data_IF_632000552347
#
_entry.id   IF_632000552347
#
_cell.length_a   1.000
_cell.length_b   1.000
_cell.length_c   1.000
_cell.angle_alpha   90.00
_cell.angle_beta   90.00
_cell.angle_gamma   90.00
#
_symmetry.space_group_name_H-M   'P 1'
#
loop_
_entity.id
_entity.type
_entity.pdbx_description
1 polymer ?
#
# COMPACT_ATOMS: atom_id res chain seq x y z
N UNK A 1 -22.53 -3.29 58.16
CA UNK A 1 -22.16 -3.97 57.24
C UNK A 1 -22.07 -3.41 56.10
N UNK A 2 -20.74 -2.65 55.58
CA UNK A 2 -20.12 -1.85 54.72
C UNK A 2 -20.04 -2.45 53.46
N UNK A 3 -20.78 -2.04 52.65
CA UNK A 3 -20.03 -2.98 51.40
C UNK A 3 -19.35 -1.84 50.66
N UNK A 4 -17.89 -1.95 50.37
CA UNK A 4 -16.93 -1.75 49.64
C UNK A 4 -17.25 -1.84 48.05
N UNK A 5 -17.48 -1.04 47.05
CA UNK A 5 -17.39 -1.36 46.10
C UNK A 5 -16.10 -1.57 45.23
N UNK A 6 -15.72 -2.48 44.65
CA UNK A 6 -14.51 -3.08 43.87
C UNK A 6 -14.40 -1.98 42.93
N UNK A 7 -13.02 -1.56 42.80
CA UNK A 7 -12.60 -0.27 41.70
C UNK A 7 -12.29 -1.30 40.86
N UNK A 8 -12.60 -2.02 39.73
CA UNK A 8 -12.21 -2.64 38.73
C UNK A 8 -11.25 -1.67 37.73
N UNK A 9 -9.59 -1.52 38.26
CA UNK A 9 -8.56 -0.85 37.70
C UNK A 9 -8.47 -1.13 36.19
N UNK A 10 -8.94 -0.61 35.06
CA UNK A 10 -8.15 -1.13 33.95
C UNK A 10 -6.79 -0.24 34.18
N UNK A 11 -6.04 -1.29 34.32
CA UNK A 11 -5.03 -0.90 33.76
C UNK A 11 -4.58 -0.14 32.44
N UNK A 12 -4.06 1.55 32.53
CA UNK A 12 -4.03 1.83 31.37
C UNK A 12 -2.40 1.15 31.09
N UNK A 13 -2.51 0.77 30.08
CA UNK A 13 -1.22 0.06 29.18
C UNK A 13 0.19 0.92 29.12
N UNK A 14 0.68 0.32 29.65
CA UNK A 14 2.26 0.67 29.47
C UNK A 14 2.59 1.35 28.41
N UNK A 15 3.55 2.36 27.33
CA UNK A 15 3.95 2.43 26.28
C UNK A 15 4.17 1.49 25.38
N UNK A 16 5.42 0.85 26.62
CA UNK A 16 6.00 -0.33 25.59
C UNK A 16 5.35 -1.69 25.51
N UNK A 17 3.81 -1.43 25.65
CA UNK A 17 2.94 -2.85 26.17
C UNK A 17 2.14 -2.88 24.52
N UNK A 18 1.60 -1.09 24.60
CA UNK A 18 0.72 -0.97 23.26
C UNK A 18 1.75 -0.98 21.97
N UNK A 19 3.20 -0.53 21.82
CA UNK A 19 4.05 -0.26 20.56
C UNK A 19 3.93 -2.23 20.30
N UNK A 20 4.28 -2.54 21.18
CA UNK A 20 4.37 -4.03 21.40
C UNK A 20 3.49 -5.19 20.27
N UNK A 21 1.99 -4.72 20.70
CA UNK A 21 0.94 -5.03 20.77
C UNK A 21 0.32 -4.83 19.11
N UNK A 22 0.71 -3.76 18.85
CA UNK A 22 0.72 -2.82 17.80
C UNK A 22 1.33 -3.38 16.54
N UNK A 23 2.74 -3.77 16.90
CA UNK A 23 3.61 -4.38 16.12
C UNK A 23 3.25 -5.65 15.87
N UNK A 24 2.29 -6.66 16.73
CA UNK A 24 2.14 -7.85 16.33
C UNK A 24 0.88 -7.90 15.74
N UNK A 25 0.10 -7.09 15.92
CA UNK A 25 -1.03 -6.93 15.22
C UNK A 25 -0.69 -6.33 13.62
N UNK A 26 0.58 -5.92 13.18
CA UNK A 26 0.67 -5.05 11.87
C UNK A 26 1.35 -6.45 11.14
N UNK A 27 2.29 -7.05 11.64
CA UNK A 27 2.80 -8.16 11.12
C UNK A 27 1.83 -9.26 11.05
N UNK A 28 0.66 -9.83 11.47
CA UNK A 28 -0.58 -10.11 11.40
C UNK A 28 -1.16 -10.12 9.98
N UNK A 29 -1.26 -8.72 9.69
CA UNK A 29 -2.16 -8.19 8.80
C UNK A 29 -1.33 -8.14 7.64
N UNK A 30 0.23 -8.06 7.69
CA UNK A 30 1.07 -8.47 6.59
C UNK A 30 0.48 -9.48 5.82
N UNK A 31 0.42 -10.48 7.18
CA UNK A 31 0.61 -12.03 6.48
C UNK A 31 -0.29 -12.31 6.37
N UNK A 32 -2.12 -11.94 6.26
CA UNK A 32 -3.18 -12.27 5.79
C UNK A 32 -3.32 -11.27 4.64
N UNK A 33 -2.55 -10.23 4.73
CA UNK A 33 -2.48 -9.18 2.87
C UNK A 33 -1.85 -10.46 1.89
N UNK A 34 -0.83 -10.84 2.73
CA UNK A 34 0.15 -11.44 1.40
C UNK A 34 -0.40 -12.82 1.28
N UNK A 35 -1.10 -13.92 2.13
CA UNK A 35 -2.30 -14.98 1.83
C UNK A 35 -3.51 -14.40 0.62
N UNK A 36 -4.36 -13.35 1.00
CA UNK A 36 -5.21 -12.72 0.05
C UNK A 36 -4.13 -12.40 -1.12
N UNK A 37 -3.02 -11.73 -1.26
CA UNK A 37 -3.24 -11.15 -2.46
C UNK A 37 -2.44 -12.71 -3.39
N UNK A 38 -1.86 -13.45 -3.09
CA UNK A 38 -1.67 -14.88 -3.20
C UNK A 38 -2.51 -15.73 -4.01
N UNK A 39 -3.74 -15.74 -3.43
CA UNK A 39 -5.13 -16.04 -3.92
C UNK A 39 -5.56 -15.32 -5.17
N UNK A 40 -5.63 -13.88 -4.94
CA UNK A 40 -5.66 -12.98 -6.35
C UNK A 40 -4.94 -13.32 -7.46
N UNK A 41 -3.29 -13.55 -7.32
CA UNK A 41 -2.14 -13.50 -8.26
C UNK A 41 -2.37 -14.73 -9.19
N UNK A 42 -2.95 -15.79 -8.73
CA UNK A 42 -3.02 -17.13 -8.79
C UNK A 42 -4.78 -16.93 -9.88
N UNK A 43 -5.28 -15.78 -9.82
CA UNK A 43 -6.95 -15.62 -10.41
C UNK A 43 -6.15 -14.35 -11.79
N UNK A 44 -4.79 -14.53 -12.10
CA UNK A 44 -4.26 -13.43 -13.11
C UNK A 44 -5.49 -13.38 -14.00
N UNK A 45 -6.76 -12.03 -13.78
CA UNK A 45 -7.59 -11.46 -14.60
C UNK A 45 -6.62 -10.48 -15.73
N UNK A 46 -6.56 -11.11 -16.98
CA UNK A 46 -6.24 -10.02 -18.01
C UNK A 46 -4.72 -10.45 -18.23
N UNK A 47 -3.85 -11.09 -17.42
CA UNK A 47 -2.60 -11.25 -17.64
C UNK A 47 -1.76 -10.55 -16.94
N UNK A 48 -2.11 -9.22 -16.20
CA UNK A 48 -1.72 -8.26 -15.39
C UNK A 48 -0.99 -8.81 -14.01
N UNK A 49 0.12 -8.89 -13.50
CA UNK A 49 0.45 -9.44 -12.50
C UNK A 49 -0.16 -8.43 -11.23
N UNK A 50 -0.11 -8.55 -10.04
CA UNK A 50 -0.36 -7.24 -9.07
C UNK A 50 0.33 -6.72 -9.03
N UNK A 51 1.71 -6.63 -9.06
CA UNK A 51 2.66 -6.06 -9.22
C UNK A 51 2.81 -4.31 -9.44
N UNK A 52 1.88 -5.03 -11.35
CA UNK A 52 1.77 -3.98 -12.25
C UNK A 52 0.88 -3.02 -11.21
N UNK A 53 -0.40 -3.32 -10.96
CA UNK A 53 -1.25 -2.70 -9.99
C UNK A 53 -0.56 -1.85 -9.31
N UNK A 54 0.64 -1.77 -8.77
CA UNK A 54 1.52 -0.57 -8.34
C UNK A 54 1.62 0.47 -9.05
N UNK A 55 2.66 0.07 -10.14
CA UNK A 55 2.93 0.97 -10.80
C UNK A 55 1.60 1.80 -11.63
N UNK A 56 0.31 1.32 -12.01
CA UNK A 56 -0.62 1.60 -12.54
C UNK A 56 -1.43 2.78 -11.26
N UNK A 57 -1.42 2.22 -10.40
CA UNK A 57 -2.04 3.27 -9.37
C UNK A 57 -1.39 4.42 -9.04
N UNK A 58 0.10 4.57 -9.41
CA UNK A 58 1.32 5.78 -9.30
C UNK A 58 0.90 6.64 -10.65
N UNK A 59 0.81 6.21 -11.42
CA UNK A 59 0.60 6.63 -13.36
C UNK A 59 -1.02 7.38 -13.10
N UNK A 60 -2.27 6.78 -12.25
CA UNK A 60 -3.19 7.21 -12.87
C UNK A 60 -3.47 8.30 -11.13
N UNK A 61 -2.74 8.05 -10.28
CA UNK A 61 -2.99 9.56 -9.17
C UNK A 61 -1.95 10.15 -9.10
N UNK A 62 -0.68 10.08 -9.72
CA UNK A 62 0.53 11.09 -9.94
C UNK A 62 0.80 11.75 -11.39
N UNK A 63 0.17 10.87 -12.22
CA UNK A 63 -0.16 11.46 -13.53
C UNK A 63 1.54 10.43 -14.15
N UNK A 64 1.45 11.14 -15.32
CA UNK A 64 2.37 10.79 -16.06
C UNK A 64 3.72 11.31 -15.39
N UNK A 65 4.99 9.92 -15.52
CA UNK A 65 6.16 10.42 -14.67
C UNK A 65 7.62 9.78 -15.79
N UNK A 66 8.29 9.80 -15.12
CA UNK A 66 9.70 8.99 -16.06
C UNK A 66 9.81 7.90 -15.25
N UNK A 67 10.24 7.06 -15.52
CA UNK A 67 10.85 5.60 -15.43
C UNK A 67 11.71 5.36 -13.75
N UNK A 68 12.71 6.57 -13.47
CA UNK A 68 13.25 6.52 -12.64
C UNK A 68 12.46 7.24 -11.27
N UNK A 69 11.75 7.96 -11.50
CA UNK A 69 10.73 8.81 -10.45
C UNK A 69 9.96 7.56 -9.86
N UNK A 70 8.95 6.93 -10.82
CA UNK A 70 8.46 6.12 -10.01
C UNK A 70 9.17 4.87 -9.59
N UNK A 71 10.42 4.23 -9.64
CA UNK A 71 11.02 3.07 -9.17
C UNK A 71 11.36 3.89 -7.59
N UNK A 72 11.18 5.18 -7.52
CA UNK A 72 11.67 5.95 -6.50
C UNK A 72 10.66 5.67 -5.39
N UNK A 73 9.54 6.10 -6.37
CA UNK A 73 7.91 6.03 -5.07
C UNK A 73 7.64 4.95 -4.93
N UNK A 74 7.57 3.72 -6.20
CA UNK A 74 7.35 2.31 -5.34
C UNK A 74 8.24 1.68 -4.70
N UNK A 75 10.15 2.33 -3.94
CA UNK A 75 10.58 1.41 -3.59
C UNK A 75 11.13 0.54 -3.97
N UNK A 76 11.31 0.27 -5.68
CA UNK A 76 11.82 -0.86 -6.04
C UNK A 76 12.68 -0.53 -7.08
N UNK A 77 13.39 -1.76 -7.45
CA UNK A 77 14.50 -1.71 -8.17
C UNK A 77 14.29 -1.03 -9.49
N UNK A 78 15.40 -0.68 -10.40
CA UNK A 78 14.63 -0.34 -11.86
C UNK A 78 14.69 -1.65 -12.42
N UNK A 79 15.02 -2.48 -12.49
CA UNK A 79 15.43 -3.47 -13.53
C UNK A 79 13.59 -3.90 -13.35
N UNK A 80 12.75 -4.35 -11.71
CA UNK A 80 11.93 -4.73 -11.67
C UNK A 80 10.82 -3.80 -12.65
N UNK A 81 11.00 -2.33 -12.40
CA UNK A 81 9.97 -1.41 -12.74
C UNK A 81 10.40 -2.07 -14.13
N UNK A 82 11.28 -2.05 -14.56
CA UNK A 82 11.05 -1.70 -16.30
C UNK A 82 10.73 -2.89 -16.82
N UNK A 83 10.17 -4.44 -15.84
CA UNK A 83 9.66 -5.34 -16.63
C UNK A 83 8.11 -5.38 -16.44
N UNK A 84 7.83 -4.68 -15.40
CA UNK A 84 6.46 -4.37 -14.83
C UNK A 84 6.03 -3.65 -15.91
N UNK A 85 6.62 -2.37 -16.16
CA UNK A 85 6.22 -1.22 -17.71
C UNK A 85 6.29 -1.86 -18.96
N UNK A 86 6.86 -2.81 -18.98
CA UNK A 86 7.38 -3.31 -20.34
C UNK A 86 5.96 -4.29 -20.16
N UNK A 87 5.73 -4.71 -19.41
CA UNK A 87 4.49 -5.48 -19.62
C UNK A 87 2.92 -5.19 -19.74
N UNK A 88 3.00 -3.97 -18.67
CA UNK A 88 1.64 -2.70 -18.94
C UNK A 88 1.79 -2.20 -20.03
N UNK A 89 2.85 -2.13 -20.80
CA UNK A 89 2.81 -1.26 -22.34
C UNK A 89 1.83 -2.56 -23.63
N UNK A 90 2.68 -3.41 -23.09
CA UNK A 90 2.05 -4.41 -24.04
C UNK A 90 0.75 -4.58 -23.94
N UNK A 91 0.50 -4.55 -22.50
CA UNK A 91 -1.29 -4.73 -22.75
C UNK A 91 -1.74 -3.26 -22.99
N UNK A 92 -1.37 -2.21 -23.39
CA UNK A 92 -1.79 -1.60 -23.41
C UNK A 92 -2.65 -0.46 -22.40
N UNK A 93 -1.76 -0.94 -21.34
CA UNK A 93 -2.62 0.27 -19.73
C UNK A 93 -1.74 1.09 -19.72
N UNK A 94 -0.43 0.71 -20.20
CA UNK A 94 -0.07 2.71 -19.91
C UNK A 94 0.65 2.71 -21.28
N UNK A 95 1.01 4.15 -21.39
CA UNK A 95 1.89 4.42 -23.37
C UNK A 95 3.29 5.03 -22.49
N UNK A 96 4.24 5.21 -23.87
CA UNK A 96 5.42 5.65 -23.39
C UNK A 96 4.79 7.57 -24.17
N UNK A 97 5.39 8.76 -23.61
CA UNK A 97 5.03 9.70 -24.61
C UNK A 97 6.35 10.39 -24.10
N UNK A 98 6.49 11.30 -25.13
CA UNK A 98 7.75 12.35 -24.98
C UNK A 98 7.95 13.62 -23.90
N UNK A 99 8.87 13.30 -22.62
CA UNK A 99 8.78 14.39 -21.81
C UNK A 99 8.82 15.53 -22.25
N UNK A 100 7.29 16.64 -21.65
CA UNK A 100 7.37 18.06 -21.96
C UNK A 100 8.45 19.06 -21.71
N UNK A 101 9.12 18.30 -20.99
CA UNK A 101 10.35 19.10 -20.42
C UNK A 101 11.68 19.00 -21.02
N UNK A 102 12.02 17.70 -21.52
CA UNK A 102 13.18 17.28 -22.27
C UNK A 102 12.93 15.84 -23.48
N UNK A 103 12.62 16.61 -24.81
CA UNK A 103 12.54 15.84 -25.48
C UNK A 103 13.18 14.49 -25.77
N UNK A 104 14.50 14.49 -25.27
CA UNK A 104 15.14 12.99 -25.38
C UNK A 104 14.48 11.91 -24.27
N UNK A 105 13.33 12.58 -23.15
CA UNK A 105 13.58 11.71 -22.25
C UNK A 105 11.61 11.30 -22.97
N UNK A 106 11.55 10.13 -21.90
CA UNK A 106 10.28 9.45 -21.93
C UNK A 106 9.24 9.76 -20.57
N UNK A 107 8.22 9.88 -20.43
CA UNK A 107 7.26 9.30 -19.68
C UNK A 107 6.43 8.32 -19.48
N UNK A 108 6.16 7.70 -18.62
CA UNK A 108 4.88 6.91 -18.54
C UNK A 108 3.56 7.64 -18.24
N UNK A 109 2.72 6.96 -18.90
CA UNK A 109 1.15 7.42 -18.36
C UNK A 109 0.53 6.37 -18.74
N UNK A 110 -0.91 6.54 -17.98
CA UNK A 110 -1.96 5.55 -18.00
C UNK A 110 -2.60 5.78 -19.24
N UNK A 111 -2.69 4.76 -19.92
CA UNK A 111 -3.99 5.01 -20.85
C UNK A 111 -5.55 5.17 -20.51
N UNK A 112 -6.48 5.00 -21.29
CA UNK A 112 -7.93 5.49 -20.85
C UNK A 112 -8.25 3.69 -20.00
N UNK A 113 -7.83 2.71 -21.13
CA UNK A 113 -7.85 1.59 -20.47
C UNK A 113 -7.38 1.16 -19.26
N UNK A 114 -6.15 1.62 -18.92
CA UNK A 114 -5.33 1.38 -17.80
C UNK A 114 -5.89 1.88 -16.21
N UNK A 115 -6.87 3.41 -17.27
CA UNK A 115 -7.68 3.94 -16.12
C UNK A 115 -8.86 3.38 -15.36
N UNK A 116 -9.54 2.50 -16.68
CA UNK A 116 -10.98 1.63 -16.58
C UNK A 116 -10.48 0.15 -15.35
N UNK A 117 -9.32 -0.39 -16.05
CA UNK A 117 -9.02 -1.32 -15.19
C UNK A 117 -8.54 -0.67 -13.99
N UNK A 118 -8.00 0.28 -13.24
CA UNK A 118 -7.42 0.26 -12.00
C UNK A 118 -8.77 0.97 -11.51
N UNK A 119 -9.66 1.17 -11.93
CA UNK A 119 -11.09 1.78 -10.93
C UNK A 119 -11.59 0.38 -10.66
N UNK A 120 -11.81 -0.32 -11.96
CA UNK A 120 -11.95 -1.82 -11.66
C UNK A 120 -12.01 -2.47 -10.60
N UNK A 121 -10.24 -2.49 -10.36
CA UNK A 121 -9.56 -3.33 -9.69
C UNK A 121 -9.89 -2.70 -8.07
N UNK A 122 -10.04 -1.35 -7.75
CA UNK A 122 -10.56 -0.68 -6.45
C UNK A 122 -12.00 -0.94 -6.11
N UNK A 123 -12.86 -0.79 -7.44
CA UNK A 123 -14.24 -1.00 -6.38
C UNK A 123 -14.17 -2.67 -6.02
N UNK A 124 -13.47 -3.69 -6.82
CA UNK A 124 -13.37 -4.84 -6.48
C UNK A 124 -12.77 -4.89 -5.01
N UNK A 125 -11.83 -4.16 -4.96
CA UNK A 125 -10.83 -4.13 -3.45
C UNK A 125 -11.68 -3.68 -2.37
N UNK A 126 -12.22 -2.37 -2.64
CA UNK A 126 -13.16 -1.54 -2.02
C UNK A 126 -14.69 -2.70 -1.46
N UNK A 127 -15.18 -3.24 -2.58
CA UNK A 127 -15.82 -4.39 -2.45
C UNK A 127 -15.81 -5.57 -1.14
N UNK A 128 -14.61 -6.01 -1.28
CA UNK A 128 -13.95 -6.74 -0.21
C UNK A 128 -13.69 -6.28 1.15
N UNK A 129 -13.03 -5.22 1.30
CA UNK A 129 -13.15 -4.61 2.11
C UNK A 129 -14.26 -4.75 3.22
N UNK A 130 -15.30 -3.64 2.38
CA UNK A 130 -16.01 -3.66 3.16
C UNK A 130 -17.24 -4.87 2.95
N UNK A 131 -17.22 -6.01 2.87
CA UNK A 131 -17.63 -7.02 3.29
C UNK A 131 -17.15 -7.78 4.69
N UNK A 132 -15.76 -7.94 4.95
CA UNK A 132 -15.31 -8.09 6.13
C UNK A 132 -15.40 -7.05 7.14
N UNK A 133 -16.29 -5.89 7.22
CA UNK A 133 -16.48 -4.73 8.01
C UNK A 133 -17.91 -4.45 8.09
N UNK A 134 -19.30 -5.52 7.75
CA UNK A 134 -20.08 -5.55 7.24
C UNK A 134 -20.72 -5.31 8.89
N UNK A 135 -20.51 -5.94 9.61
CA UNK A 135 -20.75 -5.69 11.37
C UNK A 135 -19.94 -4.87 12.13
N UNK A 136 -19.60 -4.21 11.49
CA UNK A 136 -18.15 -3.12 12.20
C UNK A 136 -19.54 -2.08 12.23
N UNK A 137 -19.35 -1.44 13.36
CA UNK A 137 -19.64 0.10 13.57
C UNK A 137 -19.00 0.96 12.79
N UNK A 138 -19.98 1.83 12.01
CA UNK A 138 -19.47 3.21 10.68
C UNK A 138 -18.27 4.02 11.68
N UNK A 139 -18.45 4.56 12.91
CA UNK A 139 -17.73 5.14 13.89
C UNK A 139 -16.09 4.25 14.19
N UNK A 140 -16.05 3.14 14.36
CA UNK A 140 -14.65 2.55 14.62
C UNK A 140 -14.28 2.30 13.04
N UNK A 141 -15.33 2.32 11.71
CA UNK A 141 -14.45 2.31 10.47
C UNK A 141 -13.86 3.39 10.54
N UNK A 142 -14.33 4.33 10.38
CA UNK A 142 -13.92 5.59 10.47
C UNK A 142 -12.27 5.75 11.36
N UNK A 143 -12.92 5.47 12.86
CA UNK A 143 -11.65 5.52 13.74
C UNK A 143 -10.58 5.23 13.09
N UNK A 144 -10.50 3.81 12.37
CA UNK A 144 -9.39 2.79 11.95
C UNK A 144 -9.00 3.46 10.26
N UNK A 145 -9.77 4.27 9.62
CA UNK A 145 -9.62 4.51 8.80
C UNK A 145 -8.02 5.47 8.86
N UNK A 146 -8.52 6.73 9.99
CA UNK A 146 -7.78 8.10 10.28
C UNK A 146 -6.45 7.30 10.99
N UNK A 147 -6.64 6.68 12.06
CA UNK A 147 -5.46 5.97 12.69
C UNK A 147 -4.89 4.86 11.48
N UNK A 148 -4.83 4.56 10.71
CA UNK A 148 -4.13 4.04 9.40
C UNK A 148 -3.44 5.15 8.92
N UNK A 149 -4.30 6.22 8.20
CA UNK A 149 -3.52 7.19 7.88
C UNK A 149 -2.62 8.11 8.06
N UNK A 150 -2.84 8.26 9.17
CA UNK A 150 -1.97 8.59 10.34
C UNK A 150 -0.58 8.15 10.42
N UNK A 151 -0.74 6.48 10.80
CA UNK A 151 0.24 5.39 11.02
C UNK A 151 1.46 5.42 9.88
N UNK A 152 0.70 5.14 8.56
CA UNK A 152 1.04 5.66 7.02
C UNK A 152 2.16 6.66 6.81
N UNK A 153 1.21 7.51 6.84
CA UNK A 153 2.00 9.52 7.30
C UNK A 153 3.11 8.64 7.38
N UNK A 154 3.27 8.65 8.67
CA UNK A 154 4.38 8.96 10.23
C UNK A 154 5.22 7.85 9.24
N UNK A 155 4.91 7.09 9.12
CA UNK A 155 5.73 5.60 8.23
C UNK A 155 6.53 5.63 7.03
N UNK A 156 5.99 6.54 6.36
CA UNK A 156 6.39 7.77 5.00
C UNK A 156 7.73 8.38 5.67
N UNK A 157 7.35 9.50 6.55
CA UNK A 157 8.00 10.20 6.76
C UNK A 157 9.35 9.49 7.54
N UNK A 158 9.31 9.04 8.24
CA UNK A 158 10.32 8.05 9.13
C UNK A 158 11.27 7.06 8.24
N UNK A 159 10.70 6.45 7.02
CA UNK A 159 11.75 5.51 6.24
C UNK A 159 12.91 6.21 5.88
N UNK A 160 13.20 7.05 5.60
CA UNK A 160 14.59 7.26 5.39
C UNK A 160 15.87 6.88 6.90
N UNK A 161 15.10 7.43 7.80
CA UNK A 161 15.68 7.00 9.36
C UNK A 161 15.98 5.35 9.70
N UNK A 162 14.53 4.73 9.35
CA UNK A 162 14.21 3.90 9.69
C UNK A 162 15.06 2.56 8.80
N UNK A 163 15.35 2.63 7.26
CA UNK A 163 16.59 1.60 6.67
C UNK A 163 17.83 2.59 7.20
N UNK A 164 18.57 3.51 7.01
CA UNK A 164 19.55 3.44 7.90
C UNK A 164 19.94 2.51 8.91
N UNK A 165 18.88 2.79 9.95
CA UNK A 165 19.04 1.96 11.42
C UNK A 165 19.28 0.63 11.37
N UNK A 166 18.58 -0.36 10.20
CA UNK A 166 18.25 -1.37 9.19
C UNK A 166 19.77 -1.41 9.07
N UNK A 167 19.97 -1.32 7.97
CA UNK A 167 21.29 -1.29 7.55
C UNK A 167 22.41 -1.49 8.60
N UNK A 168 22.50 -0.37 9.52
CA UNK A 168 23.69 -0.58 10.59
C UNK A 168 23.35 -1.50 11.21
N UNK A 169 22.38 -2.74 10.95
CA UNK A 169 22.41 -3.56 12.28
C UNK A 169 22.86 -4.99 11.77
N UNK A 170 22.89 -4.82 10.09
CA UNK A 170 22.64 -6.18 9.54
C UNK A 170 24.75 -5.79 9.33
N UNK A 171 25.41 -5.19 9.75
CA UNK A 171 27.22 -4.49 9.10
C UNK A 171 27.57 -4.62 10.86
N UNK A 172 26.76 -5.41 11.84
CA UNK A 172 27.31 -5.63 13.30
C UNK A 172 27.57 -6.88 13.91
#
# INVERSE_FOLDING_TARGET
MSRQPASSGAADPQPGSASSELSAQVVRLTRQVAALRAHLTNRARHGVEWSAYVVLFHLVKSGAMRSSALAEMVCSDPSTISRQTASLVEHGLIERRPDPDDGRAVQLAATDAGRALFDQMRSERDGLIASVLVDWDPADVATLAHLLDRFTTDLEHHRPRLLKTIDSLETS
#
